data_IF_134258809554
#
_entry.id   IF_134258809554
#
_cell.length_a   1.000
_cell.length_b   1.000
_cell.length_c   1.000
_cell.angle_alpha   90.00
_cell.angle_beta   90.00
_cell.angle_gamma   90.00
#
_symmetry.space_group_name_H-M   'P 1'
#
loop_
_entity.id
_entity.type
_entity.pdbx_description
1 polymer ?
#
# COMPACT_ATOMS: atom_id res chain seq x y z
N UNK A 1 -2.44 -2.00 14.11
CA UNK A 1 -3.42 -2.68 13.13
C UNK A 1 -3.84 -1.49 12.48
N UNK A 2 -4.57 -0.50 12.93
CA UNK A 2 -4.89 0.79 12.32
C UNK A 2 -3.82 1.12 11.41
N UNK A 3 -2.67 0.98 10.74
CA UNK A 3 -1.57 1.31 10.10
C UNK A 3 -2.05 0.55 8.52
N UNK A 4 -2.81 -0.26 8.58
CA UNK A 4 -2.42 -1.64 7.91
C UNK A 4 -4.58 -1.48 7.35
N UNK A 5 -5.43 -0.78 7.84
CA UNK A 5 -6.15 -0.20 7.16
C UNK A 5 -6.09 0.35 5.99
N UNK A 6 -6.85 0.60 4.95
CA UNK A 6 -6.77 1.44 3.31
C UNK A 6 -7.18 2.29 4.15
N UNK A 7 -5.95 3.34 3.52
CA UNK A 7 -7.28 4.92 3.48
C UNK A 7 -7.12 5.35 2.04
N UNK A 8 -7.91 6.64 2.18
CA UNK A 8 -7.88 6.77 0.82
C UNK A 8 -7.06 7.39 0.05
N UNK A 9 -5.71 7.68 0.38
CA UNK A 9 -4.37 7.95 0.04
C UNK A 9 -3.54 6.36 -0.77
N UNK A 10 -3.90 5.69 0.16
CA UNK A 10 -3.33 4.38 -0.12
C UNK A 10 -3.80 3.39 -1.36
N UNK A 11 -4.80 3.62 -1.23
CA UNK A 11 -6.17 2.84 -2.58
C UNK A 11 -5.99 4.43 -3.71
N UNK A 12 -5.51 4.81 -3.50
CA UNK A 12 -5.56 6.27 -4.70
C UNK A 12 -3.64 5.91 -5.10
N UNK A 13 -2.82 5.35 -4.72
CA UNK A 13 -1.39 5.36 -4.71
C UNK A 13 -1.54 4.12 -5.88
N UNK A 14 -2.23 2.83 -4.98
CA UNK A 14 -2.22 1.85 -5.61
C UNK A 14 -3.06 1.51 -7.01
N UNK A 15 -4.33 2.23 -7.35
CA UNK A 15 -4.66 2.45 -8.66
C UNK A 15 -4.29 2.99 -9.41
N UNK A 16 -3.25 4.32 -9.06
CA UNK A 16 -2.73 4.63 -10.46
C UNK A 16 -1.46 3.56 -10.70
N UNK A 17 -0.72 2.83 -9.44
CA UNK A 17 0.32 2.10 -9.78
C UNK A 17 -0.61 0.83 -10.78
N UNK A 18 -1.58 0.57 -10.90
CA UNK A 18 -2.04 -0.32 -11.48
C UNK A 18 -2.88 -0.02 -12.89
N UNK A 19 -2.38 1.48 -13.09
CA UNK A 19 -2.41 2.17 -14.64
C UNK A 19 -4.01 1.57 -15.45
N UNK A 20 -5.24 1.82 -14.73
CA UNK A 20 -6.41 1.10 -14.97
C UNK A 20 -6.96 2.21 -15.70
N UNK A 21 -7.90 1.51 -17.06
CA UNK A 21 -8.73 2.65 -17.17
C UNK A 21 -9.72 3.32 -16.52
N UNK A 22 -10.66 4.42 -16.79
CA UNK A 22 -11.60 5.05 -16.21
C UNK A 22 -12.36 4.19 -15.08
N UNK A 23 -13.17 3.02 -16.68
CA UNK A 23 -14.26 2.21 -16.06
C UNK A 23 -14.08 1.19 -15.09
N UNK A 24 -12.95 0.45 -15.82
CA UNK A 24 -12.03 -0.70 -14.90
C UNK A 24 -11.67 -0.46 -13.43
N UNK A 25 -11.30 1.04 -13.12
CA UNK A 25 -11.33 1.52 -11.83
C UNK A 25 -12.27 1.91 -11.57
N UNK A 26 -13.03 2.47 -11.73
CA UNK A 26 -14.59 2.49 -10.97
C UNK A 26 -14.91 1.20 -10.92
N UNK A 27 -15.12 0.24 -11.32
CA UNK A 27 -15.34 -1.35 -11.03
C UNK A 27 -14.73 -1.81 -10.32
N UNK A 28 -12.86 -1.98 -10.15
CA UNK A 28 -12.59 -1.93 -8.86
C UNK A 28 -12.63 -1.44 -7.62
N UNK A 29 -12.77 0.15 -7.42
CA UNK A 29 -13.53 0.54 -6.70
C UNK A 29 -14.33 0.27 -6.01
N UNK A 30 -15.60 -0.28 -6.79
CA UNK A 30 -16.42 -0.48 -6.49
C UNK A 30 -16.61 -1.94 -5.50
N UNK A 31 -15.88 -3.12 -6.17
CA UNK A 31 -15.67 -4.19 -5.30
C UNK A 31 -14.56 -4.28 -4.04
N UNK A 32 -13.56 -3.12 -4.00
CA UNK A 32 -12.76 -3.23 -3.07
C UNK A 32 -13.95 -2.89 -1.60
N UNK A 33 -14.72 -1.59 -2.13
CA UNK A 33 -15.71 -1.02 -0.54
C UNK A 33 -17.17 -2.55 -0.76
N UNK A 34 -17.41 -2.77 -1.43
CA UNK A 34 -17.95 -3.96 -1.65
C UNK A 34 -17.02 -5.34 -0.37
N UNK A 35 -16.27 -5.70 -1.08
CA UNK A 35 -15.39 -7.14 -0.30
C UNK A 35 -14.46 -7.04 0.47
N UNK A 36 -13.94 -5.39 0.90
CA UNK A 36 -13.12 -5.23 1.75
C UNK A 36 -13.13 -4.37 2.64
N UNK A 37 -14.72 -4.20 3.25
CA UNK A 37 -15.09 -3.46 4.11
C UNK A 37 -13.99 -3.53 5.20
N UNK A 38 -13.97 -4.68 5.70
CA UNK A 38 -12.65 -4.60 6.60
C UNK A 38 -11.94 -4.17 7.28
N UNK A 39 -10.80 -4.20 5.55
CA UNK A 39 -9.21 -3.76 5.30
C UNK A 39 -9.71 -1.90 5.23
N UNK A 40 -10.99 -1.46 4.94
CA UNK A 40 -11.18 0.00 5.00
C UNK A 40 -10.81 0.54 5.95
N UNK A 41 -10.23 1.93 6.38
CA UNK A 41 -10.43 2.56 7.29
C UNK A 41 -11.38 3.09 8.16
N UNK A 42 -11.72 2.93 9.56
CA UNK A 42 -13.21 2.88 9.85
C UNK A 42 -13.99 4.44 8.98
N UNK A 43 -13.82 5.21 9.28
CA UNK A 43 -14.72 6.41 8.51
C UNK A 43 -15.09 5.94 6.79
N UNK A 44 -14.62 5.07 6.23
CA UNK A 44 -14.67 4.71 4.61
C UNK A 44 -16.08 2.86 4.87
N UNK A 45 -15.74 2.66 6.01
CA UNK A 45 -17.08 1.84 5.74
C UNK A 45 -18.40 1.71 5.83
N UNK A 46 -18.80 2.81 6.25
CA UNK A 46 -20.39 2.99 5.80
C UNK A 46 -20.61 4.30 4.84
N UNK A 47 -19.48 4.54 4.63
CA UNK A 47 -20.16 5.84 3.85
C UNK A 47 -19.28 5.82 2.22
N UNK A 48 -19.74 4.98 1.40
CA UNK A 48 -19.60 4.86 0.15
C UNK A 48 -19.12 5.82 -0.79
N UNK A 49 -19.73 6.90 -0.72
CA UNK A 49 -19.84 8.27 -1.49
C UNK A 49 -18.52 9.21 -1.04
N UNK A 50 -18.30 9.46 0.62
CA UNK A 50 -17.44 9.67 1.33
C UNK A 50 -15.73 9.01 0.96
N UNK A 51 -15.62 7.55 0.86
CA UNK A 51 -14.97 6.99 0.08
C UNK A 51 -14.26 6.75 -1.18
N UNK A 52 -15.17 7.43 -2.28
CA UNK A 52 -14.88 7.35 -3.59
C UNK A 52 -14.48 8.79 -3.29
N UNK A 53 -15.02 9.84 -3.08
CA UNK A 53 -14.78 11.33 -3.29
C UNK A 53 -12.97 11.78 -2.49
N UNK A 54 -13.13 10.85 -1.70
CA UNK A 54 -11.65 10.72 -1.03
C UNK A 54 -10.59 10.36 -1.82
N UNK A 55 -10.66 9.13 -2.28
CA UNK A 55 -10.03 8.11 -3.56
C UNK A 55 -9.78 9.04 -4.48
N UNK A 56 -10.83 9.82 -4.74
CA UNK A 56 -10.54 10.41 -6.10
C UNK A 56 -9.76 11.84 -5.79
N UNK A 57 -9.63 12.72 -4.92
CA UNK A 57 -9.61 13.24 -4.27
C UNK A 57 -8.00 13.35 -4.08
N UNK A 58 -7.21 12.36 -3.77
CA UNK A 58 -5.68 11.75 -3.33
C UNK A 58 -5.87 11.46 -4.76
N UNK A 59 -5.95 10.64 -5.55
CA UNK A 59 -5.71 10.61 -7.22
C UNK A 59 -5.56 11.59 -7.99
N UNK A 60 -6.38 12.32 -8.11
CA UNK A 60 -6.32 13.84 -8.39
C UNK A 60 -4.99 14.51 -8.17
N UNK A 61 -4.64 14.73 -6.68
CA UNK A 61 -3.68 15.43 -5.93
C UNK A 61 -2.02 14.46 -6.65
N UNK A 62 -2.32 13.19 -6.35
CA UNK A 62 -1.06 12.36 -6.69
C UNK A 62 -0.55 12.27 -8.26
N UNK A 63 -1.43 12.59 -8.85
CA UNK A 63 -1.26 13.09 -10.59
C UNK A 63 -0.77 14.72 -10.85
N UNK A 64 -1.52 15.42 -9.98
CA UNK A 64 -0.76 16.79 -9.97
C UNK A 64 0.50 17.03 -9.20
N UNK A 65 1.08 16.41 -8.80
CA UNK A 65 1.96 15.91 -7.27
C UNK A 65 2.65 17.09 -7.64
N UNK A 66 3.53 17.07 -8.82
CA UNK A 66 4.54 18.04 -8.93
C UNK A 66 4.17 19.40 -9.14
N UNK A 67 3.27 19.66 -9.34
CA UNK A 67 2.66 21.41 -9.18
C UNK A 67 2.08 21.71 -8.07
N UNK A 68 1.02 20.85 -7.24
CA UNK A 68 1.12 20.74 -6.23
C UNK A 68 2.44 21.01 -5.07
N UNK A 69 3.24 20.00 -4.64
CA UNK A 69 4.44 20.27 -4.38
C UNK A 69 5.32 21.56 -4.40
N UNK A 70 4.98 22.05 -5.43
CA UNK A 70 5.66 23.77 -5.47
C UNK A 70 4.81 24.58 -4.81
N UNK A 71 3.61 24.75 -4.21
CA UNK A 71 3.00 25.32 -3.56
C UNK A 71 3.00 25.10 -2.32
N UNK A 72 3.82 24.19 -1.49
CA UNK A 72 4.04 23.15 -0.38
C UNK A 72 4.13 23.91 0.38
N UNK A 73 6.06 24.93 -0.09
CA UNK A 73 6.33 26.00 0.74
C UNK A 73 5.84 27.49 0.90
N UNK A 74 5.36 27.49 -0.10
CA UNK A 74 4.18 28.81 0.15
C UNK A 74 3.14 28.49 1.50
N UNK A 75 2.37 27.26 1.28
CA UNK A 75 1.87 26.79 2.40
C UNK A 75 2.40 27.13 4.05
N UNK A 76 3.71 25.98 4.03
CA UNK A 76 4.65 26.11 5.22
C UNK A 76 4.49 27.54 5.51
N UNK A 77 5.08 28.61 4.59
CA UNK A 77 5.94 29.63 5.07
C UNK A 77 4.34 30.61 5.77
N UNK A 78 2.81 30.87 4.97
CA UNK A 78 1.40 30.97 5.63
C UNK A 78 1.36 30.04 7.18
N UNK A 79 1.67 29.30 7.72
CA UNK A 79 1.69 28.64 8.97
C UNK A 79 2.90 29.10 9.79
N UNK A 80 4.43 29.39 9.28
CA UNK A 80 5.23 30.12 10.18
C UNK A 80 4.49 31.33 10.56
N UNK A 81 4.13 32.15 9.55
CA UNK A 81 3.67 33.01 9.84
C UNK A 81 2.88 33.18 10.61
N UNK A 82 1.95 32.25 11.26
CA UNK A 82 0.73 32.00 11.81
C UNK A 82 1.30 31.54 12.93
N UNK A 83 2.59 31.18 13.24
CA UNK A 83 3.41 30.70 14.64
C UNK A 83 3.57 29.31 14.91
N UNK A 84 2.77 28.65 13.45
CA UNK A 84 2.65 26.92 13.33
C UNK A 84 3.54 27.09 12.41
N UNK A 85 4.18 25.02 12.84
CA UNK A 85 5.12 24.81 12.23
C UNK A 85 4.71 23.02 12.06
N UNK A 86 5.03 22.88 10.38
CA UNK A 86 4.71 21.22 9.85
C UNK A 86 6.47 20.67 10.26
N UNK A 87 6.31 19.82 10.64
CA UNK A 87 7.37 18.54 10.71
C UNK A 87 6.76 17.39 10.04
N UNK A 88 7.29 17.49 8.57
CA UNK A 88 6.68 16.57 7.73
C UNK A 88 7.60 15.26 8.26
N UNK A 89 8.49 15.46 9.38
CA UNK A 89 9.11 13.78 9.72
C UNK A 89 8.07 13.06 10.13
N UNK A 90 7.32 13.77 10.92
CA UNK A 90 6.26 12.86 11.89
C UNK A 90 5.64 12.28 11.33
N UNK A 91 5.23 12.65 10.14
CA UNK A 91 3.88 12.00 9.53
C UNK A 91 4.33 10.78 8.61
N UNK A 92 6.00 10.32 8.69
CA UNK A 92 6.38 9.54 8.09
C UNK A 92 6.66 8.06 9.09
N UNK A 93 5.85 7.06 9.12
CA UNK A 93 5.95 6.16 9.55
C UNK A 93 7.67 4.92 9.12
N UNK A 94 7.99 4.54 10.19
CA UNK A 94 8.82 3.85 10.02
C UNK A 94 8.67 2.04 8.96
N UNK A 95 7.35 2.18 8.83
CA UNK A 95 6.87 0.88 7.93
C UNK A 95 6.09 1.22 6.82
N UNK A 96 5.73 2.71 6.90
CA UNK A 96 4.61 3.19 5.87
C UNK A 96 4.77 2.44 4.42
N UNK A 97 6.28 2.93 3.68
CA UNK A 97 6.08 1.94 1.98
C UNK A 97 5.72 0.74 2.42
N UNK A 98 6.58 -0.06 3.27
CA UNK A 98 6.15 -0.71 3.63
C UNK A 98 4.82 -1.86 3.60
N UNK A 99 3.67 -1.24 4.71
CA UNK A 99 2.76 -1.21 4.69
C UNK A 99 1.86 -0.76 3.30
N UNK A 100 1.99 -0.03 2.62
CA UNK A 100 1.87 -0.14 1.36
C UNK A 100 1.84 -0.54 0.19
N UNK A 101 3.30 -1.39 0.32
CA UNK A 101 3.87 -2.63 -0.82
C UNK A 101 2.92 -3.66 -0.53
N UNK A 102 2.18 -4.43 0.90
CA UNK A 102 1.25 -5.61 0.77
C UNK A 102 0.31 -5.04 1.14
N UNK A 103 -0.68 -4.15 1.26
CA UNK A 103 -1.96 -3.34 0.88
C UNK A 103 -1.60 -3.32 -0.54
N UNK A 104 -1.32 -3.51 -1.62
CA UNK A 104 -0.67 -3.05 -3.07
C UNK A 104 -1.14 -4.61 -3.55
N UNK A 105 -0.12 -5.55 -2.78
CA UNK A 105 0.01 -6.55 -3.30
C UNK A 105 -1.45 -7.13 -3.23
N UNK A 106 -2.11 -7.57 -2.39
CA UNK A 106 -3.71 -7.99 -1.83
C UNK A 106 -4.64 -7.38 -2.88
N UNK A 107 -4.62 -6.29 -3.16
CA UNK A 107 -5.37 -5.51 -3.87
C UNK A 107 -5.13 -6.09 -5.93
N UNK A 108 -3.46 -5.44 -6.03
CA UNK A 108 -3.23 -6.33 -7.16
C UNK A 108 -3.72 -7.76 -7.41
N UNK A 109 -3.89 -8.72 -6.88
CA UNK A 109 -3.71 -10.01 -6.50
C UNK A 109 -5.33 -10.64 -6.79
N UNK A 110 -6.12 -9.82 -6.16
CA UNK A 110 -7.89 -9.41 -6.53
C UNK A 110 -8.13 -8.68 -7.30
N UNK A 111 -8.16 -7.87 -7.93
CA UNK A 111 -8.34 -6.97 -8.92
C UNK A 111 -7.68 -6.11 -9.77
N UNK A 112 -6.06 -7.14 -9.84
CA UNK A 112 -5.51 -6.37 -10.84
C UNK A 112 -6.00 -7.48 -12.57
N UNK A 113 -5.56 -6.63 -13.68
CA UNK A 113 -5.82 -7.17 -14.76
C UNK A 113 -4.49 -8.20 -15.51
N UNK A 114 -4.66 -9.28 -14.28
CA UNK A 114 -3.33 -9.95 -14.91
C UNK A 114 -2.99 -11.21 -13.58
N UNK A 115 -1.75 -11.80 -13.52
CA UNK A 115 -1.84 -12.63 -12.78
C UNK A 115 -2.16 -12.68 -11.27
N UNK A 116 -3.34 -13.51 -10.55
CA UNK A 116 -3.13 -13.61 -9.26
C UNK A 116 -2.20 -13.37 -8.38
N UNK A 117 -1.17 -13.16 -8.70
CA UNK A 117 0.08 -13.00 -7.88
C UNK A 117 1.11 -11.95 -7.98
N UNK A 118 2.21 -11.64 -7.48
CA UNK A 118 2.93 -10.47 -7.29
C UNK A 118 4.00 -11.15 -6.94
N UNK A 119 5.58 -11.07 -8.16
CA UNK A 119 6.66 -11.52 -7.74
C UNK A 119 7.93 -10.59 -7.66
N UNK A 120 8.30 -10.42 -6.70
CA UNK A 120 9.54 -10.06 -6.15
C UNK A 120 10.49 -10.85 -5.81
N UNK A 121 12.30 -10.87 -5.93
CA UNK A 121 13.79 -11.11 -4.73
C UNK A 121 13.27 -10.46 -3.85
N UNK A 122 13.20 -11.01 -2.51
CA UNK A 122 14.02 -10.37 -1.37
C UNK A 122 14.69 -9.52 -0.76
N UNK A 123 15.63 -9.29 -1.86
CA UNK A 123 16.95 -8.67 -1.84
C UNK A 123 15.93 -7.31 -2.15
N UNK A 124 15.34 -7.35 -3.60
CA UNK A 124 14.70 -6.49 -4.08
C UNK A 124 14.06 -5.61 -3.04
N UNK A 125 12.71 -6.31 -2.34
CA UNK A 125 12.01 -6.11 -1.26
C UNK A 125 12.67 -4.99 -0.69
N UNK A 126 13.06 -5.46 0.10
CA UNK A 126 14.33 -4.68 0.95
C UNK A 126 14.97 -3.90 0.51
N UNK A 127 15.39 -3.59 -0.34
CA UNK A 127 16.57 -2.35 -0.72
C UNK A 127 15.41 -1.52 -1.09
N UNK A 128 13.90 -1.85 -2.06
CA UNK A 128 12.98 -0.33 -2.29
C UNK A 128 12.66 0.18 -1.36
N UNK A 129 12.37 -0.48 -0.10
CA UNK A 129 11.74 -0.32 1.37
C UNK A 129 13.09 0.23 2.23
N UNK A 130 14.44 0.48 2.12
CA UNK A 130 15.59 1.38 2.53
C UNK A 130 16.29 -0.02 3.70
N UNK A 131 15.56 -1.25 3.65
CA UNK A 131 16.52 -2.06 4.59
C UNK A 131 17.44 -2.54 3.83
N UNK A 132 18.55 -2.42 4.72
CA UNK A 132 19.91 -3.19 4.14
C UNK A 132 19.99 -4.90 4.81
N UNK A 133 19.06 -4.99 5.84
CA UNK A 133 19.56 -6.65 6.19
C UNK A 133 18.02 -6.85 6.66
N UNK A 134 17.73 -8.40 6.50
CA UNK A 134 17.00 -8.86 7.65
C UNK A 134 16.57 -9.38 8.69
N UNK A 135 16.44 -7.99 9.70
CA UNK A 135 16.28 -7.97 10.89
C UNK A 135 14.93 -8.92 10.94
N UNK A 136 15.06 -9.82 12.43
CA UNK A 136 14.15 -10.55 13.05
C UNK A 136 12.91 -9.45 13.02
N UNK A 137 12.86 -7.87 13.41
CA UNK A 137 11.62 -7.32 13.56
C UNK A 137 11.08 -7.35 12.27
N UNK A 138 11.73 -6.59 11.22
CA UNK A 138 11.53 -6.60 9.95
C UNK A 138 10.29 -8.33 9.30
N UNK A 139 11.49 -9.11 9.64
CA UNK A 139 10.51 -10.59 9.00
C UNK A 139 9.35 -10.33 9.69
N UNK A 140 9.57 -10.54 11.35
CA UNK A 140 8.31 -10.53 11.90
C UNK A 140 7.18 -9.31 11.46
N UNK A 141 7.06 -7.96 11.14
CA UNK A 141 6.47 -6.78 10.70
C UNK A 141 5.69 -7.77 9.48
N UNK A 142 6.85 -8.38 8.47
CA UNK A 142 6.43 -8.52 6.76
C UNK A 142 5.19 -9.48 7.42
N UNK A 143 5.82 -10.57 8.14
CA UNK A 143 5.05 -11.55 8.80
C UNK A 143 3.20 -11.71 9.33
N UNK A 144 3.33 -10.34 9.94
CA UNK A 144 2.23 -9.85 10.50
C UNK A 144 1.60 -9.18 9.21
N UNK A 145 1.72 -8.51 8.43
CA UNK A 145 1.24 -8.02 7.40
C UNK A 145 0.65 -8.84 6.26
N UNK A 146 1.17 -10.23 6.00
CA UNK A 146 1.09 -11.16 5.13
C UNK A 146 -0.09 -11.97 6.20
N UNK A 147 -0.23 -12.44 7.21
CA UNK A 147 -1.16 -12.89 8.13
C UNK A 147 -2.57 -11.90 7.94
N UNK A 148 -2.56 -10.50 8.32
CA UNK A 148 -3.55 -9.19 8.20
C UNK A 148 -3.92 -9.80 6.61
N UNK A 149 -3.58 -9.53 5.77
CA UNK A 149 -4.00 -9.23 4.48
C UNK A 149 -4.38 -10.95 4.19
N UNK A 150 -4.03 -12.03 4.18
CA UNK A 150 -3.90 -13.60 4.19
C UNK A 150 -3.34 -13.48 2.87
N UNK A 151 -2.11 -13.15 3.03
CA UNK A 151 -1.22 -13.65 1.70
C UNK A 151 -0.47 -14.56 2.08
N UNK A 152 0.31 -15.59 0.95
CA UNK A 152 0.62 -16.39 1.57
C UNK A 152 2.33 -16.43 0.74
N UNK A 153 3.46 -16.30 1.05
CA UNK A 153 4.53 -16.44 0.10
C UNK A 153 5.42 -18.31 -0.21
N UNK A 154 5.39 -18.10 -1.09
CA UNK A 154 5.94 -19.34 -1.62
C UNK A 154 7.00 -18.87 -2.86
N UNK A 155 8.74 -19.57 -2.97
CA UNK A 155 9.55 -19.74 -3.47
C UNK A 155 9.16 -20.04 -5.39
N UNK A 156 9.59 -20.01 -5.68
CA UNK A 156 9.46 -20.59 -7.36
C UNK A 156 9.33 -21.89 -7.53
N UNK A 157 8.44 -22.54 -8.15
CA UNK A 157 7.86 -23.37 -8.26
C UNK A 157 7.14 -24.31 -7.10
N UNK A 158 6.81 -22.74 -6.11
CA UNK A 158 5.13 -23.04 -5.20
C UNK A 158 5.73 -24.14 -3.87
N UNK A 159 7.03 -23.95 -4.10
CA UNK A 159 7.84 -24.50 -2.93
C UNK A 159 7.69 -23.53 -1.12
N UNK A 160 7.50 -23.97 -0.28
CA UNK A 160 6.96 -23.73 0.90
C UNK A 160 8.16 -22.28 0.86
N UNK A 161 8.35 -21.35 1.23
CA UNK A 161 9.09 -20.51 1.70
C UNK A 161 9.05 -19.68 3.34
N UNK A 162 10.16 -20.00 4.17
CA UNK A 162 10.48 -19.51 5.04
C UNK A 162 11.19 -18.14 5.09
N UNK A 163 10.71 -17.16 5.63
CA UNK A 163 11.08 -15.53 5.13
C UNK A 163 12.40 -15.52 6.17
N UNK A 164 12.64 -16.41 7.52
CA UNK A 164 12.89 -16.33 8.43
C UNK A 164 14.64 -16.60 7.90
N UNK A 165 14.58 -17.80 6.91
CA UNK A 165 15.96 -18.36 6.71
C UNK A 165 16.47 -18.29 5.09
N UNK A 166 15.15 -17.95 4.32
CA UNK A 166 15.52 -18.38 2.93
C UNK A 166 16.39 -17.61 2.23
N UNK A 167 16.90 -17.25 1.43
CA UNK A 167 18.12 -16.91 0.42
C UNK A 167 17.75 -15.18 0.23
N UNK A 168 18.61 -14.27 0.08
CA UNK A 168 18.17 -13.02 -0.41
C UNK A 168 17.62 -12.52 -1.71
N UNK A 169 18.30 -13.26 -2.71
CA UNK A 169 18.41 -13.78 -3.74
C UNK A 169 17.00 -14.42 -4.60
N UNK A 170 16.18 -15.34 -3.79
CA UNK A 170 14.92 -16.23 -3.94
C UNK A 170 13.81 -15.35 -4.40
N UNK A 171 13.36 -15.57 -5.22
CA UNK A 171 12.11 -15.00 -6.33
C UNK A 171 11.25 -15.70 -5.03
N UNK A 172 10.60 -14.46 -4.37
CA UNK A 172 8.93 -14.95 -3.98
C UNK A 172 7.78 -14.56 -4.36
N UNK A 173 6.94 -15.48 -4.41
CA UNK A 173 5.36 -15.12 -5.14
C UNK A 173 4.11 -15.16 -4.15
N UNK A 174 3.56 -13.90 -3.83
CA UNK A 174 3.09 -13.13 -3.08
C UNK A 174 1.34 -13.70 -3.99
N UNK A 175 0.29 -14.66 -2.89
CA UNK A 175 -0.58 -15.05 -3.30
C UNK A 175 -1.69 -14.55 -2.33
N UNK A 176 -2.79 -14.11 -2.27
CA UNK A 176 -4.16 -14.09 -1.10
C UNK A 176 -4.66 -15.64 -1.33
N UNK A 177 -4.35 -16.11 -0.19
CA UNK A 177 -4.79 -17.51 0.26
C UNK A 177 -6.78 -17.21 -0.22
N UNK A 178 -6.94 -18.47 -0.26
CA UNK A 178 -8.63 -18.57 -0.87
C UNK A 178 -9.21 -18.52 0.95
N UNK A 179 -10.11 -17.63 0.81
CA UNK A 179 -10.91 -17.61 1.98
C UNK A 179 -12.05 -18.34 2.19
#
# INVERSE_FOLDING_TARGET
MNELLYTAQDLAIILIGMDLDCRIESVVMDRIWNREKEFLAEPYRQDRRKFTLEVLYWRHYFSEKTTLDRELPVVQKDLESGGHTVDLEEYRSDYFDLNLFFKSVRIRCLYGMGKEYVRIKLRTLLAVYGYRRRSRQLVFHILRCMEFYHLKATLRGGGDCDLTTCGLDQMLTFRVEQI
#
